data_IF_107025782507
#
_entry.id   IF_107025782507
#
_cell.length_a   1.000
_cell.length_b   1.000
_cell.length_c   1.000
_cell.angle_alpha   90.00
_cell.angle_beta   90.00
_cell.angle_gamma   90.00
#
_symmetry.space_group_name_H-M   'P 1'
#
loop_
_entity.id
_entity.type
_entity.pdbx_description
1 polymer ?
#
# COMPACT_ATOMS: atom_id res chain seq x y z
N UNK A 1 9.81 -2.61 -10.51
CA UNK A 1 9.38 -3.46 -10.11
C UNK A 1 8.46 -3.39 -9.02
N UNK A 2 7.54 -4.20 -8.44
CA UNK A 2 7.11 -4.38 -7.13
C UNK A 2 7.53 -5.76 -6.42
N UNK A 3 7.97 -5.44 -4.96
CA UNK A 3 8.76 -6.75 -4.42
C UNK A 3 8.00 -6.95 -3.02
N UNK A 4 7.30 -8.02 -2.70
CA UNK A 4 6.43 -8.29 -1.47
C UNK A 4 7.53 -7.90 -0.10
N UNK A 5 7.38 -7.73 1.19
CA UNK A 5 7.33 -7.53 2.56
C UNK A 5 6.29 -7.93 3.21
N UNK A 6 6.10 -9.49 3.90
CA UNK A 6 5.22 -10.09 4.12
C UNK A 6 5.84 -10.63 5.52
N UNK A 7 4.70 -10.56 6.72
CA UNK A 7 4.68 -11.32 7.95
C UNK A 7 3.92 -12.79 7.67
N UNK A 8 3.68 -13.74 8.05
CA UNK A 8 2.71 -14.95 8.26
C UNK A 8 1.50 -14.06 8.13
N UNK A 9 0.77 -14.41 6.93
CA UNK A 9 -0.35 -14.38 6.83
C UNK A 9 -0.72 -12.97 6.56
N UNK A 10 -0.03 -11.95 6.43
CA UNK A 10 0.16 -10.78 6.07
C UNK A 10 0.87 -10.06 4.67
N UNK A 11 0.48 -9.47 3.89
CA UNK A 11 0.85 -9.15 2.54
C UNK A 11 1.37 -7.51 2.74
N UNK A 12 2.63 -7.45 2.58
CA UNK A 12 2.38 -5.94 1.92
C UNK A 12 3.69 -5.66 0.55
N UNK A 13 3.40 -4.84 0.32
CA UNK A 13 4.42 -4.77 -1.05
C UNK A 13 5.31 -3.40 -1.22
N UNK A 14 6.08 -3.18 -2.02
CA UNK A 14 7.06 -2.29 -1.93
C UNK A 14 7.33 -1.62 -3.41
N UNK A 15 7.10 -0.52 -4.20
CA UNK A 15 7.56 -0.40 -5.43
C UNK A 15 9.31 0.16 -5.38
N UNK A 16 9.75 -0.59 -6.10
CA UNK A 16 11.33 -0.57 -6.42
C UNK A 16 11.78 -0.52 -7.31
N UNK A 17 13.16 0.07 -7.54
CA UNK A 17 14.07 0.42 -8.71
C UNK A 17 14.62 -0.86 -8.93
N UNK A 18 15.57 -1.39 -9.80
CA UNK A 18 16.73 -1.96 -10.09
C UNK A 18 18.18 -0.56 -10.01
N UNK A 19 19.34 -0.79 -9.26
CA UNK A 19 20.09 -0.36 -9.33
C UNK A 19 20.35 0.97 -11.17
N UNK A 20 20.73 0.07 -12.27
CA UNK A 20 20.40 0.69 -13.47
C UNK A 20 19.02 1.00 -14.30
N UNK A 21 18.49 0.87 -13.14
CA UNK A 21 16.80 2.03 -13.40
C UNK A 21 16.13 1.18 -15.03
N UNK A 22 16.87 0.32 -15.49
CA UNK A 22 16.44 -0.47 -16.40
C UNK A 22 15.15 -1.47 -16.93
N UNK A 23 14.61 -1.53 -15.52
CA UNK A 23 12.92 -1.99 -15.75
C UNK A 23 11.92 -1.90 -16.82
N UNK A 24 11.76 -2.85 -17.38
CA UNK A 24 10.16 -2.77 -18.27
C UNK A 24 9.24 -1.97 -17.60
N UNK A 25 8.62 -2.10 -16.52
CA UNK A 25 7.82 -0.85 -16.21
C UNK A 25 7.94 0.12 -15.42
N UNK A 26 7.95 1.14 -15.46
CA UNK A 26 7.41 2.40 -14.50
C UNK A 26 7.09 1.71 -13.02
N UNK A 27 6.82 2.10 -12.20
CA UNK A 27 6.47 1.88 -10.95
C UNK A 27 6.25 3.57 -10.18
N UNK A 28 4.89 3.45 -9.33
CA UNK A 28 4.49 4.92 -8.56
C UNK A 28 3.90 4.22 -7.22
N UNK A 29 3.78 4.61 -5.97
CA UNK A 29 2.87 4.34 -5.08
C UNK A 29 1.49 5.70 -5.35
N UNK A 30 0.47 5.06 -5.16
CA UNK A 30 -0.31 6.28 -4.87
C UNK A 30 -1.09 6.01 -3.58
N UNK A 31 -1.02 6.73 -2.70
CA UNK A 31 -1.31 6.80 -1.24
C UNK A 31 -2.64 7.47 -1.09
N UNK A 32 -3.39 7.30 0.03
CA UNK A 32 -4.64 8.42 0.52
C UNK A 32 -4.14 8.57 1.64
N UNK A 33 -4.06 9.73 2.35
CA UNK A 33 -4.05 9.95 3.56
C UNK A 33 -5.32 9.20 4.63
N UNK A 34 -4.77 8.70 5.82
CA UNK A 34 -5.19 8.04 6.46
C UNK A 34 -5.51 8.75 7.68
N UNK A 35 -6.46 8.84 8.88
CA UNK A 35 -6.84 9.66 9.95
C UNK A 35 -7.21 8.78 11.08
N UNK A 36 -6.92 8.63 12.06
CA UNK A 36 -7.29 8.25 13.06
C UNK A 36 -8.76 8.22 13.13
N UNK A 37 -9.41 9.08 12.40
CA UNK A 37 -11.24 8.87 12.07
C UNK A 37 -11.61 7.80 11.20
N UNK A 38 -10.46 7.05 10.70
CA UNK A 38 -10.66 6.25 9.79
C UNK A 38 -10.10 4.67 10.41
N UNK A 39 -9.69 4.65 11.80
CA UNK A 39 -9.23 3.66 11.91
C UNK A 39 -10.67 2.97 13.12
N UNK A 40 -11.78 3.62 12.99
CA UNK A 40 -12.52 3.26 13.66
C UNK A 40 -12.75 3.15 15.55
N UNK A 41 -11.27 2.94 15.96
CA UNK A 41 -11.16 3.15 17.50
C UNK A 41 -10.17 4.69 18.02
N UNK A 42 -10.41 4.44 19.16
CA UNK A 42 -9.61 6.08 20.12
C UNK A 42 -8.07 5.30 20.20
N UNK A 43 -7.86 3.77 20.53
CA UNK A 43 -7.01 2.63 20.96
C UNK A 43 -5.73 3.73 20.02
N UNK A 44 -4.97 4.00 21.07
CA UNK A 44 -3.35 4.18 20.11
C UNK A 44 -2.56 3.31 19.59
N UNK A 45 -3.13 2.20 19.23
CA UNK A 45 -2.52 0.97 17.99
C UNK A 45 -3.52 0.80 16.95
N UNK A 46 -4.73 1.44 17.02
CA UNK A 46 -5.51 1.45 16.26
C UNK A 46 -4.99 1.17 14.70
N UNK A 47 -4.09 2.45 14.57
CA UNK A 47 -3.79 2.13 12.96
C UNK A 47 -2.88 1.44 12.91
N UNK A 48 -2.35 0.42 13.77
CA UNK A 48 -1.43 -0.99 13.48
C UNK A 48 -2.36 -1.69 13.30
N UNK A 49 -3.28 -1.71 13.82
CA UNK A 49 -4.38 -3.03 13.56
C UNK A 49 -5.43 -2.48 12.49
N UNK A 50 -5.60 -1.77 11.90
CA UNK A 50 -5.93 -0.84 10.54
C UNK A 50 -4.93 -1.51 9.39
N UNK A 51 -3.69 -1.13 9.27
CA UNK A 51 -2.77 -1.76 8.63
C UNK A 51 -2.80 -3.02 8.57
N UNK A 52 -3.00 -3.83 9.71
CA UNK A 52 -2.70 -5.05 9.44
C UNK A 52 -3.88 -5.67 8.86
N UNK A 53 -4.99 -4.66 9.01
CA UNK A 53 -6.21 -5.73 8.37
C UNK A 53 -6.25 -5.29 7.02
N UNK A 54 -5.77 -4.27 6.47
CA UNK A 54 -5.22 -4.28 4.93
C UNK A 54 -4.35 -5.30 4.22
N UNK A 55 -3.21 -5.61 5.41
CA UNK A 55 -2.52 -6.56 4.59
C UNK A 55 -2.59 -8.08 5.05
N UNK A 56 -3.96 -8.36 5.64
CA UNK A 56 -4.67 -9.49 5.84
C UNK A 56 -5.58 -9.77 4.78
N UNK A 57 -6.47 -8.70 4.35
CA UNK A 57 -7.21 -8.57 3.07
C UNK A 57 -6.10 -8.95 1.95
N UNK A 58 -5.50 -8.50 1.88
CA UNK A 58 -3.93 -8.66 0.72
C UNK A 58 -3.55 -9.71 0.63
N UNK A 59 -3.59 -10.28 1.97
CA UNK A 59 -3.34 -11.73 1.34
C UNK A 59 -4.44 -12.39 1.44
N UNK A 60 -5.14 -12.48 1.32
CA UNK A 60 -6.66 -13.46 1.24
C UNK A 60 -6.69 -12.99 -0.11
N UNK A 61 -6.81 -12.11 -0.99
CA UNK A 61 -7.21 -11.82 -2.12
C UNK A 61 -6.29 -12.28 -2.99
N UNK A 62 -4.95 -12.10 -2.45
CA UNK A 62 -3.76 -12.69 -3.27
C UNK A 62 -3.61 -14.17 -2.96
N UNK A 63 -4.21 -15.11 -1.76
CA UNK A 63 -4.00 -16.29 -1.76
C UNK A 63 -2.16 -16.52 -1.26
N UNK A 64 -2.07 -15.73 -0.89
CA UNK A 64 -0.39 -15.36 -0.31
C UNK A 64 0.53 -15.00 -1.12
N UNK A 65 -0.35 -14.55 -2.61
CA UNK A 65 1.24 -14.28 -3.62
C UNK A 65 0.08 -12.43 -3.57
N UNK A 66 1.39 -11.88 -4.53
CA UNK A 66 1.07 -10.44 -4.75
C UNK A 66 -0.66 -10.58 -5.57
N UNK A 67 -1.20 -9.76 -4.92
CA UNK A 67 -2.47 -9.28 -5.73
C UNK A 67 -1.96 -8.70 -7.09
N UNK A 68 -2.76 -8.70 -7.99
CA UNK A 68 -2.62 -7.89 -9.22
C UNK A 68 -4.19 -7.78 -9.95
N UNK A 69 -4.20 -6.10 -10.36
CA UNK A 69 -5.81 -5.77 -11.03
C UNK A 69 -5.13 -4.93 -11.57
N UNK A 70 -5.98 -5.18 -13.11
CA UNK A 70 -6.15 -4.42 -14.37
C UNK A 70 -6.95 -2.69 -13.81
N UNK A 71 -6.32 -1.31 -13.89
CA UNK A 71 -7.06 -0.11 -13.23
C UNK A 71 -8.53 -0.32 -13.84
N UNK A 72 -8.99 -0.40 -15.36
CA UNK A 72 -10.20 -1.09 -15.55
C UNK A 72 -10.85 -1.96 -15.09
N UNK A 73 -10.49 -2.90 -14.03
CA UNK A 73 -11.24 -3.88 -13.66
C UNK A 73 -11.03 -3.39 -12.11
N UNK A 74 -10.47 -2.48 -11.59
CA UNK A 74 -10.44 -2.38 -10.11
C UNK A 74 -11.51 -1.31 -10.05
N UNK A 75 -11.78 -0.25 -11.36
CA UNK A 75 -13.00 0.90 -11.23
C UNK A 75 -14.07 0.20 -11.47
N UNK A 76 -14.42 -1.02 -11.85
CA UNK A 76 -15.52 -1.80 -12.63
C UNK A 76 -16.09 -3.00 -11.33
N UNK A 77 -14.75 -2.94 -10.28
CA UNK A 77 -14.95 -3.95 -8.93
C UNK A 77 -15.17 -5.56 -9.30
N UNK A 78 -14.19 -5.73 -10.28
CA UNK A 78 -14.08 -7.22 -10.52
C UNK A 78 -12.60 -7.74 -10.81
N UNK A 79 -12.83 -8.70 -10.42
CA UNK A 79 -11.75 -9.56 -10.07
C UNK A 79 -10.94 -9.80 -11.87
N UNK A 80 -9.56 -8.69 -12.15
CA UNK A 80 -9.12 -9.26 -13.66
C UNK A 80 -9.10 -10.88 -14.28
N UNK A 81 -9.25 -11.21 -14.91
CA UNK A 81 -9.14 -12.16 -15.79
C UNK A 81 -7.75 -12.64 -17.33
N UNK A 82 -6.91 -11.26 -17.34
CA UNK A 82 -5.69 -11.07 -17.95
C UNK A 82 -4.77 -10.18 -17.41
N UNK A 83 -3.94 -9.96 -18.02
CA UNK A 83 -3.23 -8.63 -18.17
C UNK A 83 -3.23 -7.69 -19.02
N UNK A 84 -3.72 -8.13 -20.22
CA UNK A 84 -3.66 -6.94 -21.36
C UNK A 84 -2.63 -6.81 -21.98
N UNK A 85 -2.23 -5.70 -22.25
CA UNK A 85 -0.55 -5.10 -23.30
C UNK A 85 0.67 -4.97 -22.18
N UNK A 86 0.11 -4.72 -21.05
CA UNK A 86 1.23 -4.40 -19.40
C UNK A 86 1.61 -6.15 -18.83
N UNK A 87 2.33 -6.43 -19.42
CA UNK A 87 3.06 -7.37 -18.24
C UNK A 87 3.27 -7.08 -16.48
N UNK A 88 3.38 -7.76 -15.67
CA UNK A 88 3.86 -7.42 -14.60
C UNK A 88 5.10 -7.52 -14.44
N UNK A 89 5.74 -6.43 -13.36
CA UNK A 89 7.35 -6.70 -12.67
C UNK A 89 7.15 -6.89 -11.69
N UNK A 90 6.90 -8.24 -11.11
CA UNK A 90 6.79 -8.24 -9.61
C UNK A 90 8.02 -9.35 -9.16
N UNK A 91 8.78 -8.94 -8.34
CA UNK A 91 9.62 -10.08 -8.01
C UNK A 91 8.70 -11.22 -6.90
N UNK A 92 8.65 -12.06 -6.82
CA UNK A 92 7.94 -13.31 -6.17
C UNK A 92 7.01 -13.51 -6.73
N UNK A 93 6.00 -14.43 -5.81
CA UNK A 93 4.61 -15.16 -6.80
C UNK A 93 3.70 -13.80 -6.65
N UNK A 94 2.90 -13.54 -7.88
CA UNK A 94 1.77 -13.20 -8.20
C UNK A 94 0.51 -13.59 -8.40
N UNK A 95 -0.50 -12.97 -8.49
CA UNK A 95 -1.92 -13.32 -9.07
C UNK A 95 -2.51 -12.71 -9.56
N UNK A 96 -3.46 -12.81 -10.20
CA UNK A 96 -4.63 -11.68 -10.67
C UNK A 96 -5.95 -12.22 -9.33
N UNK A 97 -6.16 -10.54 -9.27
CA UNK A 97 -7.06 -10.57 -7.86
C UNK A 97 -8.15 -8.93 -7.79
N UNK A 98 -9.08 -9.04 -6.93
CA UNK A 98 -9.76 -7.48 -7.08
C UNK A 98 -8.87 -6.95 -5.94
N UNK A 99 -8.19 -6.31 -6.05
CA UNK A 99 -6.85 -5.64 -5.15
C UNK A 99 -7.97 -4.12 -4.87
N UNK A 100 -9.41 -3.43 -5.23
CA UNK A 100 -10.43 -2.97 -4.74
C UNK A 100 -11.00 -3.23 -3.28
N UNK A 101 -10.94 -4.98 -3.26
CA UNK A 101 -11.43 -5.32 -1.98
C UNK A 101 -10.57 -5.18 -0.78
N UNK A 102 -9.64 -5.10 -0.46
CA UNK A 102 -8.13 -5.25 0.11
C UNK A 102 -8.87 -4.03 1.23
N UNK A 103 -9.35 -2.57 0.58
CA UNK A 103 -9.70 -1.61 0.64
C UNK A 103 -11.39 -1.16 1.18
N UNK A 104 -11.55 -0.17 2.32
CA UNK A 104 -12.90 0.10 2.91
C UNK A 104 -13.15 0.88 1.61
N UNK A 105 -14.28 0.91 1.42
CA UNK A 105 -15.02 1.42 -0.14
C UNK A 105 -14.52 2.66 -0.25
N UNK A 106 -14.27 4.15 0.85
CA UNK A 106 -14.10 5.22 0.94
C UNK A 106 -12.35 5.43 0.19
N UNK A 107 -11.62 4.57 0.95
CA UNK A 107 -10.79 4.48 0.67
C UNK A 107 -10.09 3.84 -1.12
N UNK A 108 -10.99 2.75 -1.24
CA UNK A 108 -11.28 2.59 -2.99
C UNK A 108 -11.39 3.85 -4.15
N UNK A 109 -12.38 4.30 -3.61
CA UNK A 109 -12.84 5.41 -4.15
C UNK A 109 -11.80 7.14 -4.29
N UNK A 110 -11.05 7.35 -3.22
CA UNK A 110 -10.12 8.26 -3.26
C UNK A 110 -9.09 7.86 -3.90
N UNK A 111 -8.57 6.27 -3.95
CA UNK A 111 -7.78 6.17 -5.04
C UNK A 111 -8.12 6.33 -5.88
N UNK A 112 -9.12 5.54 -7.08
CA UNK A 112 -9.61 5.75 -8.24
C UNK A 112 -9.52 6.89 -8.70
N UNK A 113 -9.98 8.05 -7.64
CA UNK A 113 -10.41 9.58 -8.43
C UNK A 113 -8.97 10.16 -7.92
N UNK A 114 -8.33 9.56 -7.36
CA UNK A 114 -6.60 10.25 -7.35
C UNK A 114 -5.72 9.68 -8.48
N UNK A 115 -5.79 8.59 -9.23
CA UNK A 115 -5.41 7.74 -10.22
C UNK A 115 -6.11 8.72 -11.43
N UNK A 116 -7.27 8.93 -11.58
CA UNK A 116 -7.91 9.45 -13.05
C UNK A 116 -7.35 10.93 -12.73
N UNK A 117 -7.25 11.55 -11.19
CA UNK A 117 -6.51 13.18 -11.51
C UNK A 117 -5.75 12.99 -11.51
N UNK A 118 -4.73 12.05 -11.54
CA UNK A 118 -2.83 12.41 -11.61
C UNK A 118 -3.01 11.73 -13.34
N UNK A 119 -3.98 11.25 -14.12
CA UNK A 119 -3.56 11.08 -15.89
C UNK A 119 -4.02 12.43 -16.42
N UNK A 120 -4.16 13.44 -15.89
CA UNK A 120 -4.42 14.75 -16.17
C UNK A 120 -3.03 15.64 -16.41
N UNK A 121 -2.21 14.97 -15.61
CA UNK A 121 -0.82 15.48 -15.19
C UNK A 121 -0.14 15.11 -16.10
N UNK A 122 -0.03 13.33 -16.19
CA UNK A 122 0.59 12.04 -16.70
C UNK A 122 0.01 11.60 -17.75
N UNK A 123 -0.25 12.03 -19.43
CA UNK A 123 -1.11 11.27 -19.94
C UNK A 123 -0.65 9.66 -19.26
N UNK A 124 -1.85 8.65 -19.62
CA UNK A 124 -1.87 7.54 -19.51
C UNK A 124 -1.62 6.51 -17.94
N UNK A 125 -1.52 7.41 -16.75
CA UNK A 125 -1.62 7.13 -15.85
C UNK A 125 -2.78 6.48 -15.26
N UNK A 126 -4.18 7.09 -15.85
CA UNK A 126 -5.41 6.01 -15.78
C UNK A 126 -5.58 5.26 -17.07
N UNK A 127 -4.81 4.67 -17.40
CA UNK A 127 -4.88 3.66 -19.14
C UNK A 127 -5.57 2.31 -18.09
N UNK A 128 -6.65 1.79 -19.11
CA UNK A 128 -7.07 0.82 -18.81
C UNK A 128 -6.17 -0.28 -18.54
N UNK A 129 -4.80 -0.64 -18.86
CA UNK A 129 -3.70 -1.90 -18.71
C UNK A 129 -2.90 -1.93 -17.48
N UNK A 130 -3.22 -0.17 -16.75
CA UNK A 130 -2.67 -0.05 -15.90
C UNK A 130 -2.78 -0.74 -14.67
N UNK A 131 -1.45 -1.55 -14.42
CA UNK A 131 -1.57 -2.63 -13.23
C UNK A 131 -1.31 -2.12 -11.72
N UNK A 132 -2.76 -2.35 -10.93
CA UNK A 132 -2.50 -2.08 -9.70
C UNK A 132 -2.13 -3.10 -8.79
N UNK A 133 -1.05 -2.98 -7.75
CA UNK A 133 -0.64 -4.08 -6.89
C UNK A 133 -0.78 -3.40 -5.17
N UNK A 134 -1.36 -4.43 -4.45
CA UNK A 134 -1.62 -3.67 -3.03
C UNK A 134 -1.37 -5.16 -1.96
N UNK A 135 -1.17 -4.68 -1.06
CA UNK A 135 -1.13 -3.25 -0.68
C UNK A 135 0.27 -2.49 -0.14
N UNK A 136 0.93 -1.43 -0.61
CA UNK A 136 1.59 -0.93 -0.11
C UNK A 136 1.24 0.34 1.54
N UNK A 137 0.89 -0.54 2.29
CA UNK A 137 0.78 -0.22 4.00
C UNK A 137 1.66 0.45 5.28
N UNK A 138 3.00 0.37 4.74
CA UNK A 138 3.99 1.02 5.37
C UNK A 138 5.02 2.02 4.61
N UNK A 139 4.09 2.82 4.30
CA UNK A 139 4.44 3.93 4.00
C UNK A 139 5.12 5.35 5.33
N UNK A 140 4.28 5.47 5.88
CA UNK A 140 4.85 5.83 7.36
C UNK A 140 4.03 4.96 8.42
N UNK A 141 4.57 5.01 9.97
CA UNK A 141 4.28 4.69 11.25
C UNK A 141 2.84 5.14 11.51
N UNK A 142 1.31 4.68 11.78
CA UNK A 142 0.79 5.19 12.31
C UNK A 142 0.70 5.18 13.77
N UNK A 143 1.71 5.28 14.27
CA UNK A 143 1.95 5.77 15.31
C UNK A 143 3.31 6.65 15.92
N UNK A 144 3.23 7.19 16.99
CA UNK A 144 4.09 7.70 17.39
C UNK A 144 4.42 7.84 18.85
N UNK A 145 5.79 7.49 19.21
CA UNK A 145 5.96 7.56 20.08
C UNK A 145 6.94 8.55 21.23
N UNK A 146 6.12 9.32 21.78
CA UNK A 146 6.26 10.78 22.64
C UNK A 146 7.61 10.41 22.82
N UNK A 147 8.91 11.74 22.96
CA UNK A 147 9.83 12.03 23.59
C UNK A 147 10.12 13.54 23.46
N UNK A 148 10.98 13.52 24.85
CA UNK A 148 11.20 15.17 25.32
C UNK A 148 12.18 15.72 23.76
N UNK A 149 13.05 16.96 24.17
CA UNK A 149 14.01 17.11 23.25
C UNK A 149 15.37 16.89 23.72
N UNK A 150 15.49 16.15 24.45
CA UNK A 150 16.79 15.37 24.56
C UNK A 150 16.57 13.95 23.85
N UNK A 151 15.17 13.33 23.08
CA UNK A 151 15.05 12.43 22.52
C UNK A 151 14.87 11.25 23.22
N UNK A 152 14.43 11.34 24.74
CA UNK A 152 14.25 10.29 25.27
C UNK A 152 12.72 10.08 25.46
N UNK A 153 12.11 9.11 25.66
CA UNK A 153 11.15 8.64 25.96
C UNK A 153 10.48 9.88 27.28
N UNK A 154 9.11 10.05 27.00
CA UNK A 154 8.77 11.23 27.72
C UNK A 154 8.24 9.87 29.37
N UNK A 155 7.74 8.67 29.39
CA UNK A 155 7.35 7.77 29.70
C UNK A 155 8.05 7.01 30.66
N UNK A 156 9.69 6.36 29.78
CA UNK A 156 10.46 5.59 30.18
C UNK A 156 12.11 6.35 29.79
N UNK A 157 12.60 6.52 30.77
CA UNK A 157 13.80 7.20 30.59
C UNK A 157 14.71 6.65 30.51
N UNK A 158 15.06 5.20 29.73
CA UNK A 158 16.04 5.15 28.85
C UNK A 158 15.55 4.41 27.41
N UNK A 159 14.96 4.68 27.02
CA UNK A 159 13.95 4.49 25.57
C UNK A 159 14.43 5.89 25.08
N UNK A 160 15.02 5.28 23.44
CA UNK A 160 15.26 6.89 22.98
C UNK A 160 14.67 6.37 21.64
N UNK A 161 12.91 6.72 21.52
CA UNK A 161 12.47 6.63 20.16
C UNK A 161 13.27 6.64 18.80
N UNK A 162 13.15 6.56 17.56
CA UNK A 162 13.77 7.17 16.52
C UNK A 162 13.55 5.87 15.44
N UNK A 163 13.60 6.30 14.56
CA UNK A 163 13.48 6.16 13.04
C UNK A 163 11.77 5.95 12.56
N UNK A 164 11.36 5.61 11.59
CA UNK A 164 9.94 5.47 11.28
C UNK A 164 9.05 4.62 12.10
N UNK A 165 9.19 3.27 12.14
CA UNK A 165 8.59 2.90 13.43
C UNK A 165 8.11 3.76 14.64
N UNK A 166 8.74 4.15 14.82
CA UNK A 166 8.57 5.04 15.92
C UNK A 166 7.74 6.79 15.77
N UNK A 167 7.51 6.83 14.64
CA UNK A 167 7.28 8.20 13.99
C UNK A 167 7.97 9.51 14.02
N UNK A 168 9.49 9.27 13.60
CA UNK A 168 10.13 9.77 13.57
C UNK A 168 11.17 9.90 12.15
N UNK A 169 10.88 9.48 11.18
CA UNK A 169 11.37 9.11 9.58
C UNK A 169 10.45 10.37 8.58
#
# INVERSE_FOLDING_TARGET
MVNASSEEHRLAVNGMSYSDRAGKNANSAVIVTVTPEDFGSDDALAGIAFQRKLEENAWKAGQGKVPVQRFEDFRKNRISTEYGTVSPCIKGAYTLANVREIFPKELSLSLEDGILAMDHKIRGFAGEDVLLSGVESRTSSPVRIERNEQCVSEKISWIYPCGEGAGYA
#
